data_IF_682710486396
#
_entry.id   IF_682710486396
#
_cell.length_a   1.000
_cell.length_b   1.000
_cell.length_c   1.000
_cell.angle_alpha   90.00
_cell.angle_beta   90.00
_cell.angle_gamma   90.00
#
_symmetry.space_group_name_H-M   'P 1'
#
loop_
_entity.id
_entity.type
_entity.pdbx_description
1 polymer ?
#
# COMPACT_ATOMS: atom_id res chain seq x y z
N UNK A 1 8.66 4.89 -18.34
CA UNK A 1 9.96 5.34 -17.55
C UNK A 1 9.78 6.10 -16.39
N UNK A 2 9.39 7.02 -16.56
CA UNK A 2 8.91 8.41 -15.71
C UNK A 2 8.07 8.05 -14.74
N UNK A 3 6.58 7.26 -15.05
CA UNK A 3 5.53 6.76 -14.39
C UNK A 3 5.70 6.01 -13.31
N UNK A 4 6.70 4.62 -13.57
CA UNK A 4 6.94 4.02 -12.68
C UNK A 4 7.53 4.16 -12.05
N UNK A 5 8.65 5.20 -11.85
CA UNK A 5 9.82 6.15 -11.07
C UNK A 5 8.93 6.42 -9.85
N UNK A 6 7.86 7.32 -10.26
CA UNK A 6 6.60 7.97 -9.60
C UNK A 6 6.11 6.95 -8.74
N UNK A 7 5.66 5.95 -9.45
CA UNK A 7 4.78 4.93 -8.39
C UNK A 7 5.45 4.35 -7.59
N UNK A 8 6.86 4.17 -7.57
CA UNK A 8 7.74 3.58 -6.61
C UNK A 8 7.96 4.18 -5.60
N UNK A 9 8.41 5.74 -6.11
CA UNK A 9 8.67 6.61 -4.74
C UNK A 9 7.32 7.30 -3.86
N UNK A 10 6.20 7.03 -4.58
CA UNK A 10 4.55 6.95 -3.87
C UNK A 10 4.43 6.05 -2.48
N UNK A 11 4.95 4.78 -3.47
CA UNK A 11 4.81 3.37 -2.74
C UNK A 11 5.46 3.53 -1.92
N UNK A 12 6.76 3.74 -1.90
CA UNK A 12 7.72 3.68 -0.57
C UNK A 12 7.47 4.53 0.66
N UNK A 13 6.92 5.53 -0.06
CA UNK A 13 6.41 6.96 0.91
C UNK A 13 5.27 6.17 1.74
N UNK A 14 4.29 5.72 1.13
CA UNK A 14 3.19 5.62 1.63
C UNK A 14 3.67 4.10 2.97
N UNK A 15 5.08 3.07 2.42
CA UNK A 15 5.06 2.03 2.90
C UNK A 15 5.42 2.75 4.26
N UNK A 16 6.45 3.36 4.10
CA UNK A 16 7.37 4.34 5.74
C UNK A 16 6.41 4.53 6.05
N UNK A 17 5.19 5.37 6.09
CA UNK A 17 4.13 6.39 6.93
C UNK A 17 3.53 4.96 7.36
N UNK A 18 3.67 4.24 6.75
CA UNK A 18 2.42 2.68 7.29
C UNK A 18 3.29 2.03 8.44
N UNK A 19 4.65 1.54 8.04
CA UNK A 19 5.28 1.54 9.49
C UNK A 19 5.33 2.46 10.57
N UNK A 20 5.43 3.74 10.00
CA UNK A 20 5.64 4.17 11.77
C UNK A 20 4.26 4.38 12.21
N UNK A 21 3.00 4.58 11.77
CA UNK A 21 1.99 4.09 12.28
C UNK A 21 1.63 2.84 12.62
N UNK A 22 2.35 1.69 11.88
CA UNK A 22 1.88 0.45 12.54
C UNK A 22 2.34 0.38 13.76
N UNK A 23 3.64 1.16 14.13
CA UNK A 23 4.59 1.22 15.79
C UNK A 23 3.93 1.37 16.24
N UNK A 24 3.45 2.76 16.01
CA UNK A 24 2.48 3.70 16.87
C UNK A 24 1.41 2.89 17.73
N UNK A 25 0.69 1.80 17.08
CA UNK A 25 -0.73 0.76 17.10
C UNK A 25 -0.17 0.12 18.23
N UNK A 26 1.15 -0.66 17.56
CA UNK A 26 1.65 -1.49 18.38
C UNK A 26 2.37 -0.97 19.74
N UNK A 27 2.11 0.19 20.30
CA UNK A 27 2.90 0.80 21.31
C UNK A 27 4.87 0.60 21.63
N UNK A 28 5.21 0.30 20.39
CA UNK A 28 6.67 -1.04 20.57
C UNK A 28 7.17 0.85 20.70
N UNK A 29 8.34 0.75 21.64
CA UNK A 29 9.38 1.93 22.12
C UNK A 29 10.60 1.63 20.62
N UNK A 30 10.60 2.70 20.04
CA UNK A 30 11.62 3.01 18.97
C UNK A 30 12.54 3.96 19.29
N UNK A 31 14.28 3.74 18.95
CA UNK A 31 15.01 4.86 19.46
C UNK A 31 15.07 6.03 18.33
N UNK A 32 13.90 6.14 17.58
CA UNK A 32 13.61 7.15 16.30
C UNK A 32 12.43 8.13 17.04
N UNK A 33 11.33 7.26 17.84
CA UNK A 33 9.96 8.05 18.06
C UNK A 33 10.63 8.62 19.73
N UNK A 34 10.32 9.77 19.90
CA UNK A 34 10.39 10.32 21.44
C UNK A 34 9.21 9.77 22.46
N UNK A 35 10.10 9.12 23.39
CA UNK A 35 9.58 8.88 24.25
C UNK A 35 8.13 8.97 25.14
N UNK A 36 7.30 8.68 24.08
CA UNK A 36 5.92 9.50 24.14
C UNK A 36 4.44 8.86 24.50
N UNK A 37 3.95 8.26 25.37
CA UNK A 37 2.75 7.82 26.01
C UNK A 37 1.80 8.45 25.06
N UNK A 38 1.39 7.43 23.68
CA UNK A 38 0.51 7.65 22.74
C UNK A 38 -1.12 7.54 23.73
N UNK A 39 -1.86 8.57 23.41
CA UNK A 39 -2.95 8.67 23.68
C UNK A 39 -4.24 7.48 23.22
N UNK A 40 -5.28 6.76 23.51
CA UNK A 40 -5.97 5.86 23.35
C UNK A 40 -6.84 6.77 22.20
N UNK A 41 -6.83 8.04 21.93
CA UNK A 41 -7.44 8.73 20.62
C UNK A 41 -6.42 8.41 19.47
N UNK A 42 -4.91 9.00 19.94
CA UNK A 42 -3.93 9.13 18.93
C UNK A 42 -3.89 7.42 18.27
N UNK A 43 -3.88 6.48 18.92
CA UNK A 43 -3.81 5.19 18.74
C UNK A 43 -5.33 4.85 17.73
N UNK A 44 -6.50 5.04 18.22
CA UNK A 44 -7.28 4.71 17.38
C UNK A 44 -7.28 5.49 15.79
N UNK A 45 -7.14 7.03 15.51
CA UNK A 45 -6.54 7.57 14.76
C UNK A 45 -5.71 7.05 13.49
N UNK A 46 -4.46 6.51 14.16
CA UNK A 46 -3.45 5.80 13.52
C UNK A 46 -3.95 4.35 12.99
N UNK A 47 -4.84 3.44 13.48
CA UNK A 47 -5.28 2.64 12.79
C UNK A 47 -6.16 2.96 11.84
N UNK A 48 -6.93 4.31 11.82
CA UNK A 48 -8.03 4.57 10.80
C UNK A 48 -7.05 5.03 9.69
N UNK A 49 -5.75 5.64 10.06
CA UNK A 49 -4.74 5.85 9.11
C UNK A 49 -4.43 5.07 8.18
N UNK A 50 -3.66 3.75 8.94
CA UNK A 50 -3.03 2.13 8.41
C UNK A 50 -4.29 1.79 7.48
N UNK A 51 -5.68 1.63 7.58
CA UNK A 51 -6.22 0.93 6.82
C UNK A 51 -6.78 2.21 6.00
N UNK A 52 -6.46 2.94 5.93
CA UNK A 52 -6.86 4.10 4.90
C UNK A 52 -5.17 3.79 3.78
N UNK A 53 -4.32 3.85 4.32
CA UNK A 53 -3.23 3.58 3.73
C UNK A 53 -2.98 2.63 3.04
N UNK A 54 -3.30 1.41 3.68
CA UNK A 54 -3.93 -0.13 2.74
C UNK A 54 -4.68 0.24 1.74
N UNK A 55 -5.73 0.35 1.78
CA UNK A 55 -6.59 0.77 0.84
C UNK A 55 -5.93 1.23 -0.55
N UNK A 56 -5.57 2.47 -0.14
CA UNK A 56 -4.88 3.44 -1.42
C UNK A 56 -3.45 2.62 -1.99
N UNK A 57 -2.52 1.76 -1.05
CA UNK A 57 -1.39 0.98 -1.78
C UNK A 57 -2.75 -0.04 -2.46
N UNK A 58 -3.69 -1.07 -2.44
CA UNK A 58 -3.97 -1.90 -3.08
C UNK A 58 -4.74 -1.07 -4.16
N UNK A 59 -5.40 0.01 -4.24
CA UNK A 59 -6.11 0.63 -5.49
C UNK A 59 -5.26 1.20 -6.50
N UNK A 60 -4.13 1.64 -5.75
CA UNK A 60 -2.83 1.61 -7.13
C UNK A 60 -2.28 0.64 -7.81
N UNK A 61 -2.13 -0.30 -6.86
CA UNK A 61 -1.86 -1.35 -7.27
C UNK A 61 -2.29 -2.34 -8.18
N UNK A 62 -3.86 -2.15 -8.16
CA UNK A 62 -4.58 -2.95 -8.92
C UNK A 62 -4.92 -1.70 -10.14
N UNK A 63 -4.64 -0.64 -9.91
CA UNK A 63 -4.81 0.01 -11.33
C UNK A 63 -3.49 0.13 -11.99
N UNK A 64 -2.18 0.34 -11.49
CA UNK A 64 -1.05 -0.34 -12.15
C UNK A 64 -0.95 -2.13 -13.01
N UNK A 65 -1.29 -2.72 -12.56
CA UNK A 65 -1.68 -4.22 -13.29
C UNK A 65 -3.25 -4.23 -14.26
N UNK A 66 -3.46 -2.80 -13.98
CA UNK A 66 -4.98 -2.49 -15.32
C UNK A 66 -4.04 -2.00 -16.18
N UNK A 67 -3.11 -0.87 -16.41
CA UNK A 67 -2.20 -0.17 -17.28
C UNK A 67 -1.83 -1.04 -17.92
N UNK A 68 -0.82 -2.21 -17.08
CA UNK A 68 0.08 -2.87 -17.99
C UNK A 68 -1.06 -4.03 -18.79
N UNK A 69 -2.44 -4.59 -18.09
CA UNK A 69 -3.54 -4.95 -19.06
C UNK A 69 -3.48 -4.72 -20.18
N UNK A 70 -3.86 -3.13 -20.16
CA UNK A 70 -4.44 -2.40 -21.35
C UNK A 70 -3.27 -1.82 -22.43
N UNK A 71 -1.75 -1.74 -22.18
CA UNK A 71 -0.79 -1.54 -22.09
C UNK A 71 0.25 -1.98 -23.15
N UNK A 72 0.15 -2.80 -23.05
CA UNK A 72 1.01 -3.85 -23.47
C UNK A 72 0.84 -5.95 -23.82
N UNK A 73 0.56 -5.72 -24.86
CA UNK A 73 0.41 -7.38 -25.79
C UNK A 73 -0.94 -8.12 -25.49
N UNK A 74 -1.05 -9.01 -26.65
CA UNK A 74 -2.29 -9.43 -26.88
C UNK A 74 -2.61 -10.48 -25.91
N UNK A 75 -3.62 -10.81 -24.86
CA UNK A 75 -4.06 -11.42 -24.29
C UNK A 75 -5.26 -12.70 -24.84
N UNK A 76 -4.56 -12.86 -25.91
CA UNK A 76 -5.08 -14.18 -26.83
C UNK A 76 -4.96 -15.22 -25.97
N UNK A 77 -3.80 -15.44 -25.35
CA UNK A 77 -3.66 -16.69 -24.79
C UNK A 77 -3.51 -16.55 -22.74
N UNK A 78 -3.82 -15.61 -22.57
CA UNK A 78 -3.88 -15.62 -21.11
C UNK A 78 -5.52 -16.26 -20.19
N UNK A 79 -6.85 -15.66 -21.50
CA UNK A 79 -7.95 -16.20 -21.18
C UNK A 79 -8.26 -17.14 -21.36
N UNK A 80 -7.28 -18.38 -21.64
CA UNK A 80 -7.40 -19.72 -21.84
C UNK A 80 -7.00 -20.43 -20.46
N UNK A 81 -6.41 -19.70 -19.41
CA UNK A 81 -6.56 -19.27 -17.77
C UNK A 81 -7.99 -19.48 -16.98
N UNK A 82 -8.00 -18.51 -17.43
CA UNK A 82 -9.53 -18.00 -17.03
C UNK A 82 -10.57 -19.46 -17.28
N UNK A 83 -10.47 -20.07 -18.33
CA UNK A 83 -11.58 -21.24 -18.86
C UNK A 83 -11.16 -22.48 -18.26
N UNK A 84 -10.35 -22.68 -17.64
CA UNK A 84 -10.06 -23.67 -16.84
C UNK A 84 -10.43 -24.03 -15.44
N UNK A 85 -10.86 -23.34 -15.18
CA UNK A 85 -11.14 -22.71 -13.59
C UNK A 85 -12.69 -22.67 -13.30
N UNK A 86 -13.73 -22.89 -14.11
CA UNK A 86 -15.26 -23.36 -14.31
C UNK A 86 -15.36 -24.49 -14.67
#
# INVERSE_FOLDING_TARGET
>A
MRSDELYKFYDEMLSSVRQVLHDIVSNLEMDYLPKRHWSNLEIKRSRIMVKVIDKLLFERRLMRNLEKFVGGRDYRNDLRLLERTI
#
